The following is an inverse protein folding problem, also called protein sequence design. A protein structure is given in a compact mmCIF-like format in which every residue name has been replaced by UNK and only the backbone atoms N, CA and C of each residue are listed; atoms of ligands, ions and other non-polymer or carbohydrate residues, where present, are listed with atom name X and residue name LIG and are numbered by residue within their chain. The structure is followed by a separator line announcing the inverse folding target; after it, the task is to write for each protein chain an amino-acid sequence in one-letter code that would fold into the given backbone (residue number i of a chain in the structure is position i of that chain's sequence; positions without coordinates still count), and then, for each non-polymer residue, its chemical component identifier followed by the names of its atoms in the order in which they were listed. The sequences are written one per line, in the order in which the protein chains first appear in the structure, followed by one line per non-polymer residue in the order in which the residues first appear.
data_IF_807146349349
#
_entry.id   IF_807146349349
#
_cell.length_a   1.000
_cell.length_b   1.000
_cell.length_c   1.000
_cell.angle_alpha   90.00
_cell.angle_beta   90.00
_cell.angle_gamma   90.00
#
_symmetry.space_group_name_H-M   'P 1'
#
loop_
_entity.id
_entity.type
_entity.pdbx_description
1 polymer ?
#
# COMPACT_ATOMS: atom_id res chain seq x y z
N UNK A 1 -18.27 -6.16 -1.65
CA UNK A 1 -17.58 -5.17 -1.98
C UNK A 1 -16.19 -5.57 -2.60
N UNK A 2 -15.43 -4.81 -3.06
CA UNK A 2 -14.23 -4.79 -4.07
C UNK A 2 -12.52 -5.28 -3.07
N UNK A 3 -11.97 -6.30 -3.37
CA UNK A 3 -11.01 -5.90 -2.86
C UNK A 3 -9.94 -5.21 -3.55
N UNK A 4 -8.81 -4.45 -2.95
CA UNK A 4 -7.76 -3.20 -3.29
C UNK A 4 -6.25 -3.92 -2.59
N UNK A 5 -5.18 -3.23 -3.67
CA UNK A 5 -3.89 -3.28 -3.45
C UNK A 5 -3.49 -1.72 -3.13
N UNK A 6 -2.96 -1.82 -1.84
CA UNK A 6 -2.68 -0.17 -1.63
C UNK A 6 -0.89 -0.16 -1.78
N UNK A 7 -0.08 0.48 -2.67
CA UNK A 7 0.94 0.90 -2.61
C UNK A 7 1.68 2.06 -2.67
N UNK A 8 2.53 2.59 -2.11
CA UNK A 8 3.67 3.44 -2.66
C UNK A 8 5.01 3.75 -3.32
N UNK A 9 5.25 5.07 -3.36
CA UNK A 9 6.75 4.86 -3.84
C UNK A 9 7.77 5.16 -2.59
N UNK A 10 6.75 6.30 -2.15
CA UNK A 10 7.73 6.68 -0.44
C UNK A 10 8.38 5.02 0.05
N UNK A 11 9.54 5.43 0.66
CA UNK A 11 10.62 4.61 1.74
C UNK A 11 11.90 4.18 0.58
N UNK A 12 12.25 3.17 1.41
CA UNK A 12 13.26 2.35 0.29
C UNK A 12 13.09 0.68 0.88
N UNK A 13 13.44 0.10 -0.10
CA UNK A 13 13.21 -1.78 -0.15
C UNK A 13 14.58 -2.02 -0.26
N UNK A 14 14.65 -3.41 0.75
CA UNK A 14 15.97 -3.72 0.10
C UNK A 14 15.53 -5.06 -0.16
N UNK A 15 16.17 -5.38 -1.52
CA UNK A 15 16.56 -6.64 -2.52
C UNK A 15 16.57 -7.59 -1.38
N UNK A 16 16.60 -9.12 -1.97
CA UNK A 16 16.86 -10.60 -0.93
C UNK A 16 18.35 -10.24 -1.68
N UNK A 17 19.33 -9.68 -2.78
CA UNK A 17 20.47 -9.60 -2.72
C UNK A 17 20.76 -8.11 -2.33
N UNK A 18 21.40 -7.67 -1.34
CA UNK A 18 21.55 -6.66 -1.11
C UNK A 18 22.45 -5.63 -1.67
N UNK A 19 23.26 -6.27 -3.07
CA UNK A 19 24.05 -5.59 -3.79
C UNK A 19 23.34 -5.23 -5.07
N UNK A 20 22.12 -5.41 -5.52
CA UNK A 20 21.50 -4.74 -6.67
C UNK A 20 20.94 -3.81 -6.00
N UNK A 21 20.90 -2.74 -6.19
CA UNK A 21 20.03 -1.58 -6.02
C UNK A 21 18.62 -1.55 -7.22
N UNK A 22 17.28 -1.67 -6.50
CA UNK A 22 15.44 -1.96 -7.09
C UNK A 22 15.55 -0.77 -6.87
N UNK A 23 14.61 0.57 -7.97
CA UNK A 23 13.95 0.96 -7.55
C UNK A 23 12.44 0.61 -7.54
N UNK A 24 11.66 0.14 -6.71
CA UNK A 24 10.23 -0.49 -6.63
C UNK A 24 9.10 0.37 -5.63
N UNK A 25 8.21 -0.40 -6.10
CA UNK A 25 7.41 0.65 -5.16
C UNK A 25 6.72 -0.64 -3.78
N UNK A 26 7.09 0.14 -2.56
CA UNK A 26 6.27 -0.70 -1.69
C UNK A 26 4.82 -1.30 -1.42
N UNK A 27 4.14 -2.26 -1.07
CA UNK A 27 2.97 -2.76 -1.24
C UNK A 27 2.62 -2.40 0.47
N UNK A 28 1.37 -1.49 0.97
CA UNK A 28 1.20 -1.44 2.34
C UNK A 28 -0.27 -2.00 2.99
N UNK A 29 -0.56 -2.97 1.42
CA UNK A 29 -1.41 -4.17 2.01
C UNK A 29 -2.51 -3.88 1.06
N UNK A 30 -3.19 -5.63 1.50
CA UNK A 30 -4.52 -5.75 0.49
C UNK A 30 -6.03 -5.53 1.21
N UNK A 31 -6.70 -4.49 1.06
CA UNK A 31 -7.68 -4.24 2.11
C UNK A 31 -9.42 -4.40 1.05
N UNK A 32 -10.47 -4.76 1.74
CA UNK A 32 -11.46 -4.49 1.49
C UNK A 32 -12.70 -3.31 1.19
N UNK A 33 -13.41 -2.69 0.45
CA UNK A 33 -13.84 -1.92 0.17
C UNK A 33 -15.18 -1.50 -0.26
N UNK A 34 -16.42 -0.80 -0.30
CA UNK A 34 -16.96 -0.35 -1.50
C UNK A 34 -16.60 0.55 -2.92
N UNK A 35 -15.69 1.42 -2.86
CA UNK A 35 -14.83 2.17 -2.85
C UNK A 35 -13.29 2.44 -2.16
N UNK A 36 -12.58 3.07 -3.62
CA UNK A 36 -10.92 3.08 -3.38
C UNK A 36 -10.63 3.93 -1.86
N UNK A 37 -11.19 4.70 -1.98
CA UNK A 37 -11.49 5.81 -0.64
C UNK A 37 -11.65 4.58 0.83
N UNK A 38 -13.34 4.23 0.81
CA UNK A 38 -13.24 3.38 1.87
C UNK A 38 -12.32 2.25 2.28
N UNK A 39 -11.17 2.02 1.64
CA UNK A 39 -10.55 0.82 1.16
C UNK A 39 -9.04 1.31 1.90
N UNK A 40 -8.77 2.68 1.36
CA UNK A 40 -7.54 3.29 2.01
C UNK A 40 -7.97 3.60 3.43
N UNK A 41 -8.91 3.90 3.91
CA UNK A 41 -9.56 4.06 5.07
C UNK A 41 -9.52 3.01 6.79
N UNK A 42 -10.02 1.96 5.60
CA UNK A 42 -9.93 0.71 6.23
C UNK A 42 -8.69 -0.10 6.37
N UNK A 43 -7.79 0.21 5.45
CA UNK A 43 -6.48 -0.34 5.77
C UNK A 43 -5.65 1.18 6.78
N UNK A 44 -5.85 2.22 6.41
CA UNK A 44 -5.21 3.29 7.77
C UNK A 44 -5.64 3.02 9.04
N UNK A 45 -7.15 2.67 9.27
CA UNK A 45 -7.50 2.13 10.61
C UNK A 45 -7.03 0.94 11.29
N UNK A 46 -7.14 -0.15 10.09
CA UNK A 46 -6.93 -1.59 10.76
C UNK A 46 -4.42 -1.56 10.95
N UNK A 47 -3.92 -0.53 10.61
CA UNK A 47 -2.60 -0.64 10.55
C UNK A 47 -2.24 1.10 10.96
N UNK A 48 -2.11 0.88 11.80
CA UNK A 48 -1.91 2.54 12.48
C UNK A 48 0.04 2.35 12.55
N UNK A 49 0.63 1.88 11.97
CA UNK A 49 2.15 1.44 11.70
C UNK A 49 2.51 2.41 11.10
N UNK A 50 0.97 2.49 9.66
CA UNK A 50 1.95 3.32 8.29
C UNK A 50 1.84 4.87 8.73
N UNK A 51 1.02 5.43 9.37
CA UNK A 51 1.06 6.63 9.61
C UNK A 51 2.57 7.12 10.50
N UNK A 52 2.54 5.97 11.26
CA UNK A 52 3.65 6.03 12.58
C UNK A 52 5.31 5.50 12.15
N UNK A 53 4.97 5.28 10.54
CA UNK A 53 6.07 5.38 10.15
C UNK A 53 6.29 6.38 9.23
N UNK A 54 5.71 7.28 8.77
CA UNK A 54 5.42 8.68 8.21
C UNK A 54 5.30 8.51 6.33
N UNK A 55 4.38 7.61 6.53
CA UNK A 55 3.95 7.44 4.73
C UNK A 55 2.77 8.61 4.64
N UNK A 56 2.61 9.15 3.55
CA UNK A 56 1.59 10.07 2.86
C UNK A 56 0.79 9.48 2.54
N UNK A 57 -0.40 9.62 2.97
CA UNK A 57 -1.96 9.21 2.34
C UNK A 57 -1.56 9.62 1.08
N UNK A 58 -1.30 10.52 0.39
CA UNK A 58 -1.29 11.13 -0.94
C UNK A 58 -0.53 10.70 -1.76
N UNK A 59 0.23 9.91 -1.37
CA UNK A 59 1.06 9.34 -2.28
C UNK A 59 0.82 7.39 -2.58
N UNK A 60 -0.03 7.15 -1.82
CA UNK A 60 -0.75 5.84 -2.25
C UNK A 60 -1.55 5.94 -3.84
N UNK A 61 -1.02 4.70 -4.32
CA UNK A 61 -1.86 4.11 -5.21
C UNK A 61 -2.66 3.29 -5.27
N UNK A 62 -4.10 3.46 -5.12
CA UNK A 62 -4.82 2.74 -4.47
C UNK A 62 -5.95 1.88 -6.19
N UNK A 63 -5.80 0.34 -5.97
CA UNK A 63 -6.25 -0.10 -6.75
C UNK A 63 -6.86 -1.78 -6.67
N UNK A 64 -8.02 -1.48 -8.11
CA UNK A 64 -9.06 -2.78 -7.34
C UNK A 64 -8.48 -3.75 -8.09
N UNK A 65 -8.26 -4.79 -7.02
CA UNK A 65 -8.01 -6.28 -7.72
C UNK A 65 -9.32 -6.90 -8.70
N UNK A 66 -9.18 -7.80 -9.54
CA UNK A 66 -10.23 -8.37 -10.54
C UNK A 66 -9.74 -9.61 -9.87
N UNK A 67 -11.47 -9.89 -8.97
CA UNK A 67 -11.39 -10.98 -8.60
C UNK A 67 -11.76 -11.95 -9.97
N UNK A 68 -11.28 -12.94 -9.91
CA UNK A 68 -11.29 -14.29 -11.05
C UNK A 68 -12.47 -14.93 -11.07
#
# INVERSE_FOLDING_TARGET
MNEYIIYTAEGYTIAPNENIEVENCQVLGCTYGNNAEEAQDNLLMGNPWIAEAGFNRSEFVVKQLQTI
#
